data_IF_072389800565
#
_entry.id   IF_072389800565
#
_cell.length_a   1.000
_cell.length_b   1.000
_cell.length_c   1.000
_cell.angle_alpha   90.00
_cell.angle_beta   90.00
_cell.angle_gamma   90.00
#
_symmetry.space_group_name_H-M   'P 1'
#
loop_
_entity.id
_entity.type
_entity.pdbx_description
1 polymer ?
#
# COMPACT_ATOMS: atom_id res chain seq x y z
N UNK A 1 -16.47 -2.66 6.79
CA UNK A 1 -16.31 -3.75 5.72
C UNK A 1 -16.19 -3.71 4.59
N UNK A 2 -15.48 -4.49 3.35
CA UNK A 2 -15.13 -4.01 2.31
C UNK A 2 -16.36 -3.91 1.61
N UNK A 3 -16.17 -3.07 0.62
CA UNK A 3 -17.46 -3.12 -0.29
C UNK A 3 -17.76 -4.61 -1.32
N UNK A 4 -19.40 -4.67 -1.36
CA UNK A 4 -19.14 -5.87 -2.69
C UNK A 4 -17.98 -5.32 -3.77
N UNK A 5 -17.58 -6.26 -4.20
CA UNK A 5 -16.55 -5.87 -5.46
C UNK A 5 -17.60 -6.23 -6.63
N UNK A 6 -18.40 -6.96 -6.83
CA UNK A 6 -19.12 -7.27 -7.88
C UNK A 6 -20.00 -5.76 -8.12
N UNK A 7 -20.46 -4.90 -7.55
CA UNK A 7 -20.99 -3.19 -7.78
C UNK A 7 -20.01 -2.14 -7.62
N UNK A 8 -18.72 -2.48 -7.39
CA UNK A 8 -18.18 -1.55 -7.44
C UNK A 8 -16.42 -1.50 -8.47
N UNK A 9 -16.90 -2.73 -8.70
CA UNK A 9 -14.74 -3.11 -9.27
C UNK A 9 -14.50 -2.00 -10.76
N UNK A 10 -15.64 -1.38 -10.93
CA UNK A 10 -15.28 -0.58 -12.02
C UNK A 10 -15.62 1.07 -11.80
N UNK A 11 -15.86 1.52 -10.66
CA UNK A 11 -16.53 2.56 -10.15
C UNK A 11 -15.47 3.10 -8.77
N UNK A 12 -14.99 2.62 -8.39
CA UNK A 12 -13.64 3.37 -7.42
C UNK A 12 -13.37 2.34 -6.27
N UNK A 13 -13.55 1.00 -6.48
CA UNK A 13 -12.98 -0.05 -5.47
C UNK A 13 -11.64 0.23 -4.76
N UNK A 14 -11.56 0.78 -3.82
CA UNK A 14 -9.91 1.08 -3.63
C UNK A 14 -9.04 -0.01 -3.57
N UNK A 15 -7.74 0.33 -3.55
CA UNK A 15 -6.40 -0.53 -3.74
C UNK A 15 -7.03 -1.62 -2.27
N UNK A 16 -7.01 -0.60 -0.89
CA UNK A 16 -7.16 -1.32 0.19
C UNK A 16 -8.33 -2.40 0.52
N UNK A 17 -9.30 -2.05 -0.15
CA UNK A 17 -10.25 -3.02 -0.69
C UNK A 17 -9.92 -4.02 -1.23
N UNK A 18 -9.19 -3.97 -2.54
CA UNK A 18 -8.74 -5.24 -3.24
C UNK A 18 -7.83 -6.22 -2.04
N UNK A 19 -7.05 -5.49 -1.57
CA UNK A 19 -5.71 -6.21 -0.62
C UNK A 19 -6.65 -6.71 0.30
N UNK A 20 -7.72 -6.60 1.42
CA UNK A 20 -8.64 -7.18 2.13
C UNK A 20 -9.26 -8.48 1.27
N UNK A 21 -9.88 -8.22 0.34
CA UNK A 21 -11.00 -8.86 -0.54
C UNK A 21 -9.86 -10.29 -0.60
N UNK A 22 -8.61 -9.71 -1.13
CA UNK A 22 -8.23 -11.23 -2.33
C UNK A 22 -7.10 -11.82 -1.07
N UNK A 23 -6.35 -10.78 -0.31
CA UNK A 23 -5.52 -11.53 0.65
C UNK A 23 -5.67 -11.56 2.02
N UNK A 24 -6.97 -11.01 2.68
CA UNK A 24 -8.03 -11.35 3.97
C UNK A 24 -8.56 -11.97 3.87
N UNK A 25 -9.41 -11.96 3.00
CA UNK A 25 -10.92 -12.65 2.99
C UNK A 25 -10.86 -14.10 1.92
N UNK A 26 -10.19 -13.73 0.84
CA UNK A 26 -9.98 -14.87 -0.42
C UNK A 26 -9.60 -16.13 0.24
N UNK A 27 -8.41 -16.59 1.23
CA UNK A 27 -8.11 -18.07 1.70
C UNK A 27 -9.69 -18.85 1.98
N UNK A 28 -10.15 -17.51 2.74
CA UNK A 28 -11.39 -17.95 3.26
C UNK A 28 -12.74 -18.46 2.62
N UNK A 29 -13.03 -17.79 1.36
CA UNK A 29 -14.01 -17.53 0.44
C UNK A 29 -13.83 -18.39 -0.27
N UNK A 30 -12.77 -18.75 -0.81
CA UNK A 30 -12.27 -19.68 -1.88
C UNK A 30 -11.92 -21.43 -1.46
N UNK A 31 -11.87 -21.30 -0.57
CA UNK A 31 -12.22 -22.90 0.07
C UNK A 31 -13.42 -23.41 0.15
N UNK A 32 -12.82 -24.74 -0.14
CA UNK A 32 -14.01 -25.61 -1.16
C UNK A 32 -14.39 -25.38 -2.32
N UNK A 33 -14.45 -24.08 -3.25
CA UNK A 33 -14.57 -23.59 -4.14
C UNK A 33 -13.60 -23.84 -5.39
N UNK A 34 -11.84 -23.50 -4.92
CA UNK A 34 -11.34 -23.58 -5.71
C UNK A 34 -10.61 -25.50 -5.25
N UNK A 35 -10.28 -25.84 -6.48
CA UNK A 35 -9.35 -27.63 -6.05
C UNK A 35 -8.42 -27.36 -5.30
N UNK A 36 -8.19 -28.04 -4.46
CA UNK A 36 -7.06 -28.23 -3.16
C UNK A 36 -5.64 -27.28 -3.76
N UNK A 37 -4.92 -27.81 -4.62
CA UNK A 37 -3.44 -27.54 -5.22
C UNK A 37 -3.82 -26.18 -5.73
N UNK A 38 -4.66 -25.70 -6.30
CA UNK A 38 -5.18 -24.52 -6.50
C UNK A 38 -4.94 -23.18 -5.58
N UNK A 39 -6.18 -23.92 -4.55
CA UNK A 39 -6.47 -23.05 -3.18
C UNK A 39 -5.00 -22.85 -2.34
N UNK A 40 -4.11 -24.19 -1.82
CA UNK A 40 -2.87 -24.48 -1.15
C UNK A 40 -1.61 -23.41 -2.14
N UNK A 41 -1.83 -23.49 -3.38
CA UNK A 41 -0.90 -22.40 -3.98
C UNK A 41 -1.51 -20.89 -3.67
N UNK A 42 -2.60 -20.56 -4.17
CA UNK A 42 -3.32 -19.06 -3.45
C UNK A 42 -3.15 -19.01 -2.27
N UNK A 43 -3.06 -19.49 -1.17
CA UNK A 43 -2.69 -19.96 0.20
C UNK A 43 -1.08 -19.08 0.74
N UNK A 44 -0.22 -19.72 -0.29
CA UNK A 44 1.04 -19.61 0.55
C UNK A 44 1.22 -17.66 -0.66
N UNK A 45 0.73 -17.74 -1.09
CA UNK A 45 0.59 -15.93 -1.79
C UNK A 45 0.11 -15.01 -1.00
N UNK A 46 -1.14 -15.67 -0.22
CA UNK A 46 -1.78 -14.24 0.45
C UNK A 46 -1.16 -14.25 1.96
N UNK A 47 -0.17 -15.63 2.43
CA UNK A 47 0.29 -16.10 3.87
C UNK A 47 1.62 -14.54 3.38
N UNK A 48 2.12 -15.16 2.64
CA UNK A 48 3.24 -13.93 2.34
C UNK A 48 3.21 -12.64 1.71
N UNK A 49 1.95 -12.29 0.71
CA UNK A 49 1.88 -10.90 1.34
C UNK A 49 1.14 -10.27 2.47
N UNK A 50 0.86 -10.87 2.86
CA UNK A 50 0.24 -10.52 4.93
C UNK A 50 1.40 -10.34 5.38
N UNK A 51 2.53 -11.03 5.34
CA UNK A 51 3.49 -10.74 6.03
C UNK A 51 4.41 -9.46 5.47
N UNK A 52 4.40 -9.03 4.29
CA UNK A 52 4.96 -8.34 3.47
C UNK A 52 4.22 -6.67 3.70
N UNK A 53 3.26 -7.06 3.67
CA UNK A 53 2.51 -5.52 4.37
C UNK A 53 2.52 -5.23 5.90
N UNK A 54 3.16 -6.00 6.60
CA UNK A 54 3.45 -5.84 8.26
C UNK A 54 3.86 -4.57 8.34
N UNK A 55 3.66 -3.89 9.25
CA UNK A 55 4.92 -2.81 9.90
C UNK A 55 6.28 -2.84 10.28
N UNK A 56 6.01 -4.44 10.91
CA UNK A 56 7.29 -4.66 11.94
C UNK A 56 7.64 -6.28 11.44
N UNK A 57 8.56 -6.53 11.03
CA UNK A 57 8.31 -7.96 10.47
C UNK A 57 9.90 -8.72 11.34
N UNK A 58 9.60 -9.75 11.88
CA UNK A 58 11.06 -10.26 12.72
C UNK A 58 11.54 -10.96 11.47
N UNK A 59 12.85 -11.29 11.92
CA UNK A 59 13.82 -12.27 11.10
C UNK A 59 13.11 -13.91 10.92
N UNK A 60 12.25 -14.62 11.77
CA UNK A 60 11.37 -15.64 11.34
C UNK A 60 10.48 -15.46 10.31
N UNK A 61 9.66 -14.42 10.37
CA UNK A 61 8.60 -13.95 9.85
C UNK A 61 8.77 -13.84 8.30
N UNK A 62 10.19 -13.35 8.40
CA UNK A 62 11.08 -12.72 6.70
C UNK A 62 11.14 -13.74 6.34
N UNK A 63 11.87 -15.10 6.90
CA UNK A 63 12.47 -16.33 6.29
C UNK A 63 10.93 -17.12 5.71
N UNK A 64 10.09 -17.39 6.64
CA UNK A 64 8.88 -17.57 6.57
C UNK A 64 8.48 -16.68 5.04
N UNK A 65 8.14 -15.89 4.93
CA UNK A 65 7.47 -14.92 3.70
C UNK A 65 8.66 -15.64 2.80
N UNK A 66 10.08 -15.79 2.91
CA UNK A 66 10.71 -15.81 1.90
C UNK A 66 10.39 -17.33 0.87
N UNK A 67 10.54 -18.28 1.79
CA UNK A 67 9.85 -19.45 1.76
C UNK A 67 8.36 -19.86 0.93
N UNK A 68 7.32 -19.11 1.80
CA UNK A 68 6.03 -19.39 1.02
C UNK A 68 6.14 -18.38 -0.32
N UNK A 69 6.66 -17.55 -0.36
CA UNK A 69 6.48 -16.48 -1.77
C UNK A 69 7.34 -17.06 -2.71
N UNK A 70 8.51 -18.18 -2.38
CA UNK A 70 9.40 -19.31 -3.69
C UNK A 70 8.65 -20.30 -3.65
N UNK A 71 7.94 -20.72 -2.92
CA UNK A 71 7.33 -22.06 -3.55
C UNK A 71 5.83 -21.83 -3.99
N UNK A 72 5.25 -20.40 -3.93
CA UNK A 72 4.38 -19.95 -4.38
C UNK A 72 4.67 -19.96 -6.24
N UNK A 73 5.52 -19.45 -6.35
CA UNK A 73 6.23 -18.47 -7.41
C UNK A 73 6.57 -19.81 -8.56
N UNK A 74 7.19 -20.85 -7.71
CA UNK A 74 7.47 -22.43 -7.87
C UNK A 74 6.26 -23.15 -8.67
N UNK A 75 5.75 -23.41 -7.92
CA UNK A 75 4.11 -23.72 -8.04
C UNK A 75 3.16 -23.12 -9.21
N UNK A 76 3.63 -21.93 -9.14
CA UNK A 76 3.01 -21.07 -9.86
C UNK A 76 3.35 -21.78 -11.52
N UNK A 77 4.76 -21.93 -11.88
CA UNK A 77 4.84 -22.16 -12.71
C UNK A 77 4.40 -23.42 -13.29
N UNK A 78 4.27 -24.23 -12.37
CA UNK A 78 3.72 -26.04 -12.52
C UNK A 78 2.65 -25.66 -13.10
N UNK A 79 1.54 -25.20 -12.23
CA UNK A 79 0.77 -25.51 -12.21
C UNK A 79 -0.57 -24.80 -13.29
N UNK A 80 0.08 -23.47 -13.23
CA UNK A 80 -0.92 -22.65 -14.57
C UNK A 80 0.44 -22.54 -16.30
N UNK A 81 1.41 -22.17 -15.42
CA UNK A 81 2.73 -21.92 -17.20
C UNK A 81 2.71 -23.54 -18.25
N UNK A 82 3.00 -24.38 -17.13
CA UNK A 82 3.15 -25.80 -17.50
C UNK A 82 4.32 -25.87 -17.86
N UNK A 83 5.31 -24.91 -17.26
CA UNK A 83 6.90 -25.24 -18.14
C UNK A 83 6.69 -24.91 -19.83
N UNK A 84 5.23 -24.27 -20.10
CA UNK A 84 5.09 -24.04 -21.64
C UNK A 84 5.90 -22.96 -21.92
N UNK A 85 6.48 -22.56 -22.74
CA UNK A 85 6.79 -20.82 -23.12
C UNK A 85 5.95 -20.10 -23.57
N UNK A 86 4.97 -20.95 -24.30
CA UNK A 86 3.87 -20.17 -24.97
C UNK A 86 2.72 -20.00 -23.92
N UNK A 87 3.22 -20.20 -23.02
CA UNK A 87 2.23 -20.15 -22.05
C UNK A 87 3.11 -19.00 -20.67
N UNK A 88 4.63 -18.18 -21.15
CA UNK A 88 5.09 -17.67 -20.54
C UNK A 88 4.55 -16.40 -20.34
N UNK A 89 3.57 -15.71 -20.54
CA UNK A 89 2.80 -14.41 -20.47
C UNK A 89 2.10 -14.45 -19.11
N UNK A 90 1.67 -15.69 -18.57
CA UNK A 90 1.01 -15.92 -17.19
C UNK A 90 1.79 -15.74 -15.98
N UNK A 91 3.39 -15.94 -16.23
CA UNK A 91 4.57 -15.37 -15.56
C UNK A 91 4.67 -13.97 -15.77
N UNK A 92 3.76 -12.83 -15.09
CA UNK A 92 4.26 -11.37 -15.54
C UNK A 92 5.40 -11.10 -14.27
N UNK A 93 5.87 -9.85 -14.76
CA UNK A 93 6.89 -9.56 -13.76
C UNK A 93 6.97 -9.50 -12.35
N UNK A 94 5.15 -8.78 -12.02
CA UNK A 94 4.59 -8.59 -10.79
C UNK A 94 4.71 -10.10 -9.91
N UNK A 95 4.38 -11.38 -10.27
CA UNK A 95 4.44 -13.24 -10.26
C UNK A 95 6.05 -12.75 -10.17
N UNK A 96 7.18 -12.98 -10.56
CA UNK A 96 8.30 -12.62 -10.82
C UNK A 96 8.90 -12.22 -9.62
N UNK A 97 8.39 -11.40 -9.31
CA UNK A 97 8.68 -10.14 -8.61
C UNK A 97 8.84 -10.38 -7.18
N UNK A 98 7.82 -11.63 -6.48
CA UNK A 98 7.57 -12.28 -5.17
C UNK A 98 8.80 -12.76 -4.63
N UNK A 99 9.43 -13.28 -5.59
CA UNK A 99 10.57 -14.01 -5.46
C UNK A 99 11.72 -13.13 -4.82
N UNK A 100 12.00 -11.89 -4.88
CA UNK A 100 12.76 -10.81 -4.13
C UNK A 100 12.24 -9.95 -2.96
N UNK A 101 10.93 -10.34 -2.80
CA UNK A 101 10.18 -9.45 -1.84
C UNK A 101 11.05 -9.57 -0.37
N UNK A 102 11.17 -10.41 -0.18
CA UNK A 102 11.71 -11.25 1.26
C UNK A 102 13.39 -10.17 1.21
N UNK A 103 14.43 -10.12 0.22
CA UNK A 103 15.35 -9.62 0.22
C UNK A 103 15.54 -8.23 0.30
N UNK A 104 14.24 -7.31 -0.65
CA UNK A 104 14.16 -6.13 -0.75
C UNK A 104 13.38 -5.98 0.56
N UNK A 105 12.94 -6.61 1.35
CA UNK A 105 12.71 -6.20 2.66
C UNK A 105 13.79 -6.24 3.90
N UNK A 106 14.58 -6.97 3.79
CA UNK A 106 15.77 -6.55 4.43
C UNK A 106 16.71 -5.12 3.77
N UNK A 107 16.91 -5.24 2.84
CA UNK A 107 17.18 -3.97 2.27
C UNK A 107 16.61 -2.78 2.54
N UNK A 108 15.31 -2.14 2.35
CA UNK A 108 14.94 -1.06 2.50
C UNK A 108 13.51 -1.21 3.27
N UNK A 109 13.43 -2.50 4.33
CA UNK A 109 12.47 -2.16 5.05
C UNK A 109 11.25 -2.87 4.97
N UNK A 110 10.04 -2.84 5.44
CA UNK A 110 8.39 -3.30 4.77
C UNK A 110 8.07 -2.89 4.07
N UNK A 111 7.23 -3.64 3.32
CA UNK A 111 6.57 -3.13 1.50
C UNK A 111 5.31 -1.90 1.82
N UNK A 112 5.13 -1.93 3.02
CA UNK A 112 4.19 -0.82 3.90
C UNK A 112 5.21 0.59 3.65
N UNK A 113 6.21 0.20 4.46
CA UNK A 113 6.69 1.45 4.54
C UNK A 113 7.31 2.71 2.95
N UNK A 114 7.57 1.40 1.62
CA UNK A 114 7.96 1.72 0.38
C UNK A 114 6.71 2.10 -0.52
N UNK A 115 5.96 1.85 -0.15
CA UNK A 115 4.50 1.80 -1.02
C UNK A 115 4.69 3.45 -1.95
N UNK A 116 3.83 2.87 -2.99
CA UNK A 116 3.58 4.08 -3.43
C UNK A 116 2.54 4.94 -2.84
N UNK A 117 1.21 4.56 -1.98
CA UNK A 117 0.32 5.36 -1.83
C UNK A 117 0.37 6.70 -1.12
N UNK A 118 1.70 6.83 -0.33
CA UNK A 118 1.74 8.19 0.25
C UNK A 118 1.98 8.89 -0.55
N UNK A 119 2.64 8.79 -1.76
CA UNK A 119 3.38 9.40 -3.14
C UNK A 119 1.76 9.74 -3.85
N UNK A 120 0.98 8.83 -4.20
CA UNK A 120 -0.36 8.54 -5.14
C UNK A 120 -1.35 9.98 -4.07
N UNK A 121 -1.39 9.73 -2.91
CA UNK A 121 -2.10 10.72 -1.84
C UNK A 121 -1.92 11.93 -2.42
N UNK A 122 -0.46 12.10 -2.05
CA UNK A 122 0.29 13.41 -2.49
C UNK A 122 -0.10 14.27 -3.82
N UNK A 123 -0.04 13.26 -4.83
CA UNK A 123 0.06 13.80 -6.18
C UNK A 123 -1.83 13.97 -6.46
N UNK A 124 -2.55 13.48 -5.59
CA UNK A 124 -3.71 13.44 -5.75
C UNK A 124 -4.28 14.99 -4.90
N UNK A 125 -3.77 15.53 -3.59
CA UNK A 125 -3.84 16.94 -3.28
C UNK A 125 -3.15 17.75 -3.50
N UNK A 126 -2.07 17.37 -4.38
CA UNK A 126 -1.35 18.75 -5.42
C UNK A 126 -2.33 18.75 -6.54
N UNK A 127 -2.48 17.88 -7.00
CA UNK A 127 -3.33 18.04 -8.11
C UNK A 127 -4.84 18.56 -7.95
N UNK A 128 -5.71 18.65 -6.80
CA UNK A 128 -6.71 19.39 -6.56
C UNK A 128 -6.85 20.77 -6.02
N UNK A 129 -5.60 21.14 -5.76
CA UNK A 129 -4.77 22.66 -6.15
C UNK A 129 -4.64 23.78 -7.14
N UNK A 130 -4.36 22.65 -8.49
CA UNK A 130 -4.61 22.93 -9.56
C UNK A 130 -6.04 23.77 -10.00
N UNK A 131 -5.86 24.92 -10.36
CA UNK A 131 -7.12 25.16 -10.89
C UNK A 131 -6.96 26.10 -12.30
N UNK A 132 -5.93 26.09 -12.70
CA UNK A 132 -5.71 26.44 -13.88
C UNK A 132 -4.78 25.38 -15.02
N UNK A 133 -5.61 25.14 -16.40
CA UNK A 133 -5.32 23.43 -16.88
C UNK A 133 -4.16 24.38 -17.97
N UNK A 134 -4.10 25.88 -18.52
CA UNK A 134 -3.11 26.33 -19.47
C UNK A 134 -1.74 26.36 -19.16
N UNK A 135 -1.48 26.72 -17.47
CA UNK A 135 -0.01 26.28 -17.21
C UNK A 135 0.00 25.80 -15.94
N UNK A 136 -0.14 24.94 -15.84
CA UNK A 136 -0.26 23.70 -14.44
C UNK A 136 0.70 24.11 -14.26
N UNK A 137 1.66 23.58 -14.54
CA UNK A 137 3.56 24.16 -14.01
C UNK A 137 3.84 24.81 -12.85
N UNK A 138 3.69 26.04 -13.93
CA UNK A 138 3.49 27.12 -12.86
C UNK A 138 2.82 27.59 -11.83
N UNK A 139 1.53 27.26 -12.16
CA UNK A 139 0.35 27.14 -10.84
C UNK A 139 1.13 26.40 -9.84
N UNK A 140 1.67 25.01 -10.00
CA UNK A 140 1.42 23.96 -9.04
C UNK A 140 2.93 24.64 -8.36
N UNK A 141 4.21 25.58 -8.79
CA UNK A 141 5.18 25.84 -8.50
C UNK A 141 4.86 27.35 -7.65
N UNK A 142 3.45 27.94 -7.64
CA UNK A 142 3.23 28.91 -6.69
C UNK A 142 2.75 28.32 -5.63
N UNK A 143 2.05 27.34 -5.75
CA UNK A 143 1.16 26.63 -4.55
C UNK A 143 2.24 25.56 -3.79
N UNK A 144 2.81 25.13 -4.10
CA UNK A 144 3.76 24.44 -3.56
C UNK A 144 4.57 25.70 -3.20
N UNK A 145 5.56 26.72 -3.08
CA UNK A 145 6.01 27.84 -2.47
C UNK A 145 5.03 28.86 -1.05
N UNK A 146 3.97 28.99 -1.58
CA UNK A 146 2.69 29.61 -1.09
C UNK A 146 2.53 28.44 0.18
N UNK A 147 2.59 26.92 0.27
CA UNK A 147 2.20 26.02 1.13
C UNK A 147 3.69 25.93 1.98
N UNK A 148 4.74 25.90 1.80
CA UNK A 148 6.06 25.62 1.82
C UNK A 148 6.12 27.09 2.86
N UNK A 149 5.70 28.42 2.51
CA UNK A 149 5.67 29.80 3.33
C UNK A 149 4.66 29.69 4.37
N UNK A 150 3.72 29.55 4.43
CA UNK A 150 2.33 29.14 5.04
C UNK A 150 2.81 28.05 6.16
N UNK A 151 3.54 27.41 5.79
CA UNK A 151 4.04 26.07 6.80
C UNK A 151 5.45 26.39 8.06
N UNK A 152 5.91 27.34 6.93
CA UNK A 152 7.39 27.68 7.50
C UNK A 152 6.97 29.01 8.52
N UNK A 153 6.08 30.26 8.37
CA UNK A 153 5.41 31.28 9.14
C UNK A 153 4.24 30.10 10.42
N UNK A 154 3.95 29.41 10.33
CA UNK A 154 2.97 28.33 11.35
C UNK A 154 4.53 28.19 12.60
N UNK A 155 5.27 27.15 11.83
CA UNK A 155 5.86 26.88 12.51
C UNK A 155 7.19 27.52 13.12
N UNK A 156 7.64 28.54 12.61
CA UNK A 156 8.12 30.20 13.53
C UNK A 156 7.21 31.21 14.52
N UNK A 157 6.00 30.71 13.94
CA UNK A 157 4.97 31.66 15.47
C UNK A 157 3.76 30.86 14.90
N UNK A 158 3.52 29.88 16.58
CA UNK A 158 3.01 28.72 16.12
C UNK A 158 1.53 29.81 16.44
N UNK A 159 1.20 30.96 17.16
CA UNK A 159 -0.36 31.76 17.44
C UNK A 159 -1.04 31.63 16.09
N UNK A 160 -0.41 31.96 15.08
CA UNK A 160 -0.26 32.63 13.61
C UNK A 160 -1.58 31.09 12.96
N UNK A 161 -1.50 30.15 13.51
CA UNK A 161 -1.97 29.00 13.26
C UNK A 161 -3.85 28.88 13.73
N UNK A 162 -4.09 29.22 12.87
CA UNK A 162 -5.52 29.30 13.68
C UNK A 162 -6.40 27.77 13.86
N UNK A 163 -5.61 26.72 13.54
CA UNK A 163 -6.17 25.89 13.47
C UNK A 163 -5.22 24.93 14.40
N UNK A 164 -4.48 25.44 15.45
CA UNK A 164 -3.45 25.27 17.21
C UNK A 164 -4.72 24.94 17.90
N UNK A 165 -5.55 25.57 17.99
CA UNK A 165 -6.25 25.85 19.63
C UNK A 165 -7.85 25.16 18.77
N UNK A 166 -7.86 24.48 17.84
CA UNK A 166 -9.06 23.60 17.59
C UNK A 166 -9.08 22.51 18.41
N UNK A 167 -9.86 21.74 19.47
CA UNK A 167 -9.70 21.07 19.82
C UNK A 167 -10.03 19.41 19.85
N UNK A 168 -9.43 19.83 18.15
CA UNK A 168 -9.62 18.57 17.62
C UNK A 168 -8.14 18.29 16.55
N UNK A 169 -6.75 19.51 16.79
CA UNK A 169 -5.78 19.10 16.18
C UNK A 169 -5.09 18.20 15.61
N UNK A 170 -5.42 16.88 16.99
CA UNK A 170 -5.17 15.97 16.46
C UNK A 170 -6.15 15.00 16.28
N UNK A 171 -5.18 14.43 14.96
CA UNK A 171 -6.79 13.21 14.69
C UNK A 171 -7.03 12.27 15.22
N UNK A 172 -8.21 11.68 15.32
CA UNK A 172 -8.86 10.54 16.32
C UNK A 172 -7.73 9.48 16.31
N UNK A 173 -7.07 9.39 18.05
CA UNK A 173 -6.17 8.75 17.89
C UNK A 173 -4.80 8.51 18.30
N UNK A 174 -4.40 10.09 17.50
CA UNK A 174 -3.22 10.56 17.19
C UNK A 174 -2.50 10.75 18.92
N UNK A 175 -1.47 10.57 19.17
CA UNK A 175 -0.64 10.83 20.69
C UNK A 175 0.46 12.14 20.23
N UNK A 176 -0.07 13.23 21.68
CA UNK A 176 0.73 14.02 21.14
C UNK A 176 2.23 13.46 21.60
N UNK A 177 3.33 14.05 20.46
CA UNK A 177 4.63 14.34 20.86
C UNK A 177 5.03 15.26 22.01
N UNK A 178 4.15 16.34 22.06
CA UNK A 178 4.54 17.72 22.10
C UNK A 178 5.34 18.44 21.30
N UNK A 179 6.24 20.19 21.55
CA UNK A 179 6.41 21.09 20.46
C UNK A 179 5.76 20.98 19.27
N UNK A 180 4.19 20.70 19.11
CA UNK A 180 2.98 21.15 17.94
C UNK A 180 3.29 19.64 16.99
N UNK A 181 4.62 18.45 17.54
CA UNK A 181 4.27 17.42 17.38
C UNK A 181 2.98 16.09 17.32
N UNK A 182 2.57 15.50 16.18
CA UNK A 182 1.64 14.21 16.35
C UNK A 182 2.06 12.95 15.97
N UNK A 183 2.48 12.22 17.09
CA UNK A 183 2.41 10.45 16.37
C UNK A 183 0.43 10.57 16.02
N UNK A 184 0.49 10.44 14.31
CA UNK A 184 -0.85 10.12 14.12
C UNK A 184 -1.07 8.10 14.06
N UNK A 185 -2.15 7.77 14.72
CA UNK A 185 -2.52 6.32 14.56
C UNK A 185 -2.52 5.71 13.71
N UNK A 186 -1.82 4.92 13.12
CA UNK A 186 -1.85 3.70 11.53
C UNK A 186 -3.34 3.35 11.79
#
# INVERSE_FOLDING_TARGET
PPRNPAEKINSGYKAWEFLLYLFGLGPGLLYGLLPMRYWMNFCKLCAGIRLLYQHKITQKQLQTMHVLLIQFTVEFEILYVHQNPSRLHYMRQYIHNLRHAALEVQRIGPGITSSQWTMEQCIGDLTGEIHQDSNSYANLSERCIKRAQINALKAAIPELDADRDKESWLPRGAVDLGDNYALLRK
#
